data_IF_219258038184
#
_entry.id   IF_219258038184
#
_cell.length_a   1.000
_cell.length_b   1.000
_cell.length_c   1.000
_cell.angle_alpha   90.00
_cell.angle_beta   90.00
_cell.angle_gamma   90.00
#
_symmetry.space_group_name_H-M   'P 1'
#
loop_
_entity.id
_entity.type
_entity.pdbx_description
1 polymer ?
#
# COMPACT_ATOMS: atom_id res chain seq x y z
N UNK A 1 68.47 1.23 17.54
CA UNK A 1 69.42 1.93 17.54
C UNK A 1 70.05 2.13 16.61
N UNK A 2 70.38 3.50 15.63
CA UNK A 2 71.02 4.22 14.66
C UNK A 2 71.41 2.96 13.61
N UNK A 3 71.39 3.59 12.22
CA UNK A 3 71.22 4.59 11.41
C UNK A 3 71.26 4.28 10.02
N UNK A 4 70.35 5.45 9.13
CA UNK A 4 70.66 5.85 7.91
C UNK A 4 71.63 5.47 7.22
N UNK A 5 71.16 4.82 5.55
CA UNK A 5 71.42 4.90 4.71
C UNK A 5 71.37 6.13 4.02
N UNK A 6 72.60 6.90 3.74
CA UNK A 6 72.59 8.13 2.28
C UNK A 6 72.82 7.59 0.76
N UNK A 7 72.05 8.20 0.36
CA UNK A 7 72.73 8.73 -1.26
C UNK A 7 72.12 8.05 -2.76
N UNK A 8 71.29 8.97 -2.77
CA UNK A 8 71.09 9.36 -4.72
C UNK A 8 72.43 8.50 -5.26
N UNK A 9 71.70 8.65 -7.09
CA UNK A 9 71.46 9.32 -7.78
C UNK A 9 70.42 8.83 -8.84
N UNK A 10 69.64 9.44 -9.27
CA UNK A 10 68.96 9.19 -10.51
C UNK A 10 69.73 8.93 -11.98
N UNK A 11 69.19 7.83 -12.61
CA UNK A 11 69.35 8.02 -14.33
C UNK A 11 67.94 6.91 -14.83
N UNK A 12 67.34 8.21 -14.91
CA UNK A 12 65.81 7.94 -15.93
C UNK A 12 66.69 7.89 -17.39
N UNK A 13 65.72 6.32 -17.93
CA UNK A 13 66.13 6.70 -19.68
C UNK A 13 64.20 6.22 -19.74
N UNK A 14 64.12 7.00 -20.41
CA UNK A 14 62.78 7.61 -20.58
C UNK A 14 61.98 6.54 -22.08
N UNK A 15 61.63 6.07 -21.93
CA UNK A 15 60.63 5.20 -23.00
C UNK A 15 59.94 5.39 -23.62
N UNK A 16 59.51 5.79 -24.89
CA UNK A 16 58.95 6.86 -25.39
C UNK A 16 57.27 5.50 -26.43
N UNK A 17 56.63 5.48 -26.10
CA UNK A 17 56.04 4.91 -27.02
C UNK A 17 54.35 5.52 -26.65
N UNK A 18 54.60 6.16 -27.73
CA UNK A 18 53.17 7.14 -28.48
C UNK A 18 52.42 5.93 -29.26
N UNK A 19 50.72 6.72 -29.07
CA UNK A 19 49.57 6.65 -29.49
C UNK A 19 48.98 5.12 -28.92
N UNK A 20 47.45 6.08 -28.05
CA UNK A 20 46.65 5.50 -28.42
C UNK A 20 45.21 6.52 -27.85
N UNK A 21 44.51 6.39 -29.40
CA UNK A 21 42.91 7.17 -28.68
C UNK A 21 42.53 8.23 -28.12
N UNK A 22 42.54 9.59 -28.49
CA UNK A 22 40.91 10.20 -28.02
C UNK A 22 39.84 9.79 -27.91
N UNK A 23 39.30 9.44 -26.93
CA UNK A 23 37.70 9.52 -26.47
C UNK A 23 37.46 10.52 -25.94
N UNK A 24 36.10 11.38 -26.65
CA UNK A 24 35.95 12.85 -25.73
C UNK A 24 34.68 12.12 -25.74
N UNK A 25 34.44 12.12 -23.91
CA UNK A 25 33.46 11.81 -23.32
C UNK A 25 33.38 13.22 -22.04
N UNK A 26 32.33 13.70 -22.42
CA UNK A 26 31.73 14.99 -21.76
C UNK A 26 30.92 14.35 -20.32
N UNK A 27 31.93 15.04 -19.40
CA UNK A 27 31.41 14.98 -17.71
C UNK A 27 30.87 16.20 -17.37
N UNK A 28 29.59 15.70 -17.89
CA UNK A 28 28.61 16.37 -17.05
C UNK A 28 28.37 16.73 -15.71
N UNK A 29 28.18 17.53 -14.95
CA UNK A 29 27.78 18.05 -13.53
C UNK A 29 26.35 17.25 -13.24
N UNK A 30 26.50 16.75 -11.99
CA UNK A 30 25.16 16.30 -11.27
C UNK A 30 26.20 15.50 -10.37
N UNK A 31 25.89 15.77 -9.26
CA UNK A 31 25.25 16.36 -8.00
C UNK A 31 25.11 15.89 -7.24
N UNK A 32 25.18 16.16 -5.87
CA UNK A 32 25.56 15.57 -4.44
C UNK A 32 24.61 14.78 -3.96
N UNK A 33 25.31 13.29 -3.94
CA UNK A 33 24.26 12.44 -3.57
C UNK A 33 23.59 13.08 -1.91
N UNK A 34 23.15 13.42 -1.73
CA UNK A 34 22.37 13.87 -0.30
C UNK A 34 21.80 12.06 0.09
N UNK A 35 22.63 11.24 1.29
CA UNK A 35 21.98 10.48 1.54
C UNK A 35 21.03 10.19 2.43
N UNK A 36 19.57 9.86 1.90
CA UNK A 36 18.76 9.51 2.80
C UNK A 36 18.62 8.11 3.16
N UNK A 37 18.30 7.40 3.76
CA UNK A 37 17.89 5.68 4.36
C UNK A 37 17.34 5.39 2.68
N UNK A 38 18.66 4.24 1.91
CA UNK A 38 17.97 3.56 1.01
C UNK A 38 17.00 2.83 1.24
N UNK A 39 15.61 3.64 0.89
CA UNK A 39 14.93 2.44 0.66
C UNK A 39 14.78 1.80 -0.24
N UNK A 40 15.13 0.71 0.25
CA UNK A 40 14.60 -0.41 -0.44
C UNK A 40 13.89 -1.00 -1.59
N UNK A 41 13.85 -0.69 -3.00
CA UNK A 41 12.72 -0.49 -3.49
C UNK A 41 11.94 -1.66 -3.84
N UNK A 42 10.91 -2.08 -3.63
CA UNK A 42 10.46 -3.13 -3.81
C UNK A 42 10.53 -3.27 -5.25
N UNK A 43 11.39 -4.71 -5.31
CA UNK A 43 10.82 -4.53 -6.79
C UNK A 43 9.71 -5.68 -6.64
N UNK A 44 8.57 -5.29 -7.55
CA UNK A 44 7.30 -5.52 -8.22
C UNK A 44 7.19 -6.61 -8.77
N UNK A 45 6.23 -7.79 -8.31
CA UNK A 45 6.29 -8.74 -9.24
C UNK A 45 4.46 -8.52 -10.48
N UNK A 46 4.08 -7.52 -9.03
CA UNK A 46 2.43 -7.37 -10.20
C UNK A 46 2.40 -5.73 -9.47
N UNK A 47 1.34 -5.09 -10.46
CA UNK A 47 1.22 -4.02 -9.90
C UNK A 47 -0.62 -3.84 -9.91
N UNK A 48 -0.72 -3.14 -8.81
CA UNK A 48 -1.99 -3.13 -8.82
C UNK A 48 -2.73 -1.38 -8.29
N UNK A 49 -3.60 -0.79 -9.41
CA UNK A 49 -4.13 0.54 -9.57
C UNK A 49 -5.20 0.88 -8.80
N UNK A 50 -5.13 1.30 -7.71
CA UNK A 50 -6.03 1.37 -6.37
C UNK A 50 -7.24 2.64 -7.10
N UNK A 51 -6.44 3.60 -8.03
CA UNK A 51 -7.19 4.90 -8.16
C UNK A 51 -8.26 4.12 -9.96
N UNK A 52 -7.60 3.40 -10.70
CA UNK A 52 -8.71 2.58 -11.36
C UNK A 52 -9.96 2.20 -10.91
N UNK A 53 -11.19 2.95 -11.88
CA UNK A 53 -12.28 2.46 -11.41
C UNK A 53 -12.58 0.92 -12.03
N UNK A 54 -12.42 0.10 -11.61
CA UNK A 54 -12.87 -1.50 -12.32
C UNK A 54 -13.51 -1.89 -11.05
N UNK A 55 -14.86 -2.42 -11.72
CA UNK A 55 -15.46 -3.06 -10.71
C UNK A 55 -15.93 -4.32 -11.15
N UNK A 56 -15.19 -5.36 -11.38
CA UNK A 56 -15.13 -6.98 -11.69
C UNK A 56 -16.22 -7.47 -10.52
N UNK A 57 -16.39 -7.44 -9.17
CA UNK A 57 -17.13 -7.54 -8.52
C UNK A 57 -18.52 -7.10 -8.57
N UNK A 58 -18.72 -5.70 -8.55
CA UNK A 58 -19.91 -4.87 -8.99
C UNK A 58 -19.78 -3.63 -8.35
N UNK A 59 -21.27 -3.04 -8.41
CA UNK A 59 -21.10 -1.76 -8.20
C UNK A 59 -20.76 -0.90 -7.11
N UNK A 60 -19.54 -0.82 -6.63
CA UNK A 60 -18.90 -0.04 -5.46
C UNK A 60 -20.20 0.94 -4.68
N UNK A 61 -20.69 1.62 -5.24
CA UNK A 61 -21.95 2.49 -4.94
C UNK A 61 -23.20 1.95 -4.18
N UNK A 62 -23.63 0.56 -5.00
CA UNK A 62 -24.72 -0.45 -4.55
C UNK A 62 -23.91 -0.87 -3.09
N UNK A 63 -22.44 -1.44 -3.45
CA UNK A 63 -22.11 -1.94 -1.93
C UNK A 63 -22.18 -1.25 -0.86
N UNK A 64 -21.84 -0.01 -1.23
CA UNK A 64 -22.16 0.89 -0.01
C UNK A 64 -23.38 1.26 0.38
N UNK A 65 -24.35 1.53 -0.59
CA UNK A 65 -25.61 1.48 -0.19
C UNK A 65 -26.07 0.35 1.04
N UNK A 66 -25.89 -0.82 0.35
CA UNK A 66 -26.51 -2.13 0.91
C UNK A 66 -25.40 -1.91 2.32
N UNK A 67 -24.66 -1.22 2.52
CA UNK A 67 -23.60 -1.56 4.05
C UNK A 67 -24.53 -0.49 4.77
N UNK A 68 -24.35 0.90 4.08
CA UNK A 68 -25.28 1.46 5.07
C UNK A 68 -26.64 1.14 5.19
N UNK A 69 -27.59 0.68 4.61
CA UNK A 69 -28.85 -0.04 5.00
C UNK A 69 -28.73 -1.26 6.23
N UNK A 70 -27.85 -1.92 5.91
CA UNK A 70 -27.53 -2.76 7.08
C UNK A 70 -27.29 -2.67 8.60
N UNK A 71 -26.05 -1.40 7.89
CA UNK A 71 -25.94 -0.95 9.52
C UNK A 71 -27.25 -0.09 10.08
N UNK A 72 -27.77 0.85 9.43
CA UNK A 72 -28.98 1.55 9.97
C UNK A 72 -29.93 0.23 10.49
N UNK A 73 -30.35 -0.97 9.77
CA UNK A 73 -31.38 -1.93 11.10
C UNK A 73 -30.76 -1.95 12.39
N UNK A 74 -29.47 -1.85 12.61
CA UNK A 74 -29.05 -1.67 14.43
C UNK A 74 -28.89 -2.77 14.92
N UNK A 75 -29.65 -3.58 14.60
CA UNK A 75 -29.89 -5.17 15.41
C UNK A 75 -29.43 -6.60 14.88
N UNK A 76 -29.39 -6.43 14.18
CA UNK A 76 -28.75 -7.56 13.22
C UNK A 76 -27.10 -7.80 12.73
N UNK A 77 -26.84 -8.82 13.45
CA UNK A 77 -25.57 -9.23 12.87
C UNK A 77 -25.59 -9.76 11.57
N UNK A 78 -24.47 -9.23 10.57
CA UNK A 78 -24.76 -9.48 9.18
C UNK A 78 -22.79 -9.77 8.64
N UNK A 79 -22.69 -9.80 7.83
CA UNK A 79 -21.12 -10.30 7.17
C UNK A 79 -21.30 -9.75 5.93
N UNK A 80 -19.69 -8.92 5.08
CA UNK A 80 -19.48 -8.55 4.63
C UNK A 80 -20.20 -9.51 3.27
N UNK A 81 -20.47 -10.55 3.23
CA UNK A 81 -20.65 -11.47 1.81
C UNK A 81 -22.57 -11.59 1.47
N UNK A 82 -23.26 -11.00 2.97
CA UNK A 82 -24.97 -10.67 2.88
C UNK A 82 -25.02 -9.18 2.32
N UNK A 83 -23.74 -8.01 2.77
CA UNK A 83 -24.07 -7.40 2.23
C UNK A 83 -23.84 -7.14 0.10
N UNK A 84 -22.92 -8.02 0.37
CA UNK A 84 -21.72 -7.91 -1.40
C UNK A 84 -23.25 -8.71 -2.33
N UNK A 85 -23.95 -9.70 -1.49
CA UNK A 85 -25.11 -10.39 -2.15
C UNK A 85 -26.26 -10.06 -2.28
N UNK A 86 -26.43 -8.34 -1.69
CA UNK A 86 -27.84 -7.48 -1.69
C UNK A 86 -27.20 -6.38 -2.52
N UNK A 87 -25.62 -6.19 -2.86
CA UNK A 87 -25.29 -5.37 -3.66
C UNK A 87 -25.36 -6.03 -5.04
N UNK A 88 -25.68 -7.15 -5.25
CA UNK A 88 -25.13 -7.66 -6.43
C UNK A 88 -24.32 -8.10 -6.96
N UNK A 89 -22.87 -8.22 -6.34
CA UNK A 89 -21.84 -8.80 -6.40
C UNK A 89 -21.60 -9.77 -6.89
N UNK A 90 -20.90 -10.18 -7.80
CA UNK A 90 -20.39 -11.52 -8.53
C UNK A 90 -19.00 -11.97 -8.17
N UNK A 91 -18.57 -12.67 -8.42
CA UNK A 91 -16.98 -13.07 -8.79
C UNK A 91 -16.76 -13.50 -7.13
N UNK A 92 -15.08 -13.96 -7.18
CA UNK A 92 -14.41 -14.46 -6.00
C UNK A 92 -13.74 -13.43 -5.29
N UNK A 93 -13.80 -13.62 -3.93
CA UNK A 93 -13.10 -12.81 -2.96
C UNK A 93 -13.28 -13.54 -1.80
N UNK A 94 -11.98 -12.84 -0.57
CA UNK A 94 -12.27 -13.43 0.60
C UNK A 94 -11.81 -12.83 2.01
N UNK A 95 -11.45 -11.51 1.25
CA UNK A 95 -11.33 -10.57 2.79
C UNK A 95 -11.74 -9.02 2.28
N UNK A 96 -11.57 -7.91 2.69
CA UNK A 96 -10.97 -6.56 2.61
C UNK A 96 -10.36 -6.33 3.55
N UNK A 97 -9.31 -5.16 2.83
CA UNK A 97 -8.38 -4.47 3.84
C UNK A 97 -9.07 -2.99 3.52
N UNK A 98 -9.06 -2.31 4.84
CA UNK A 98 -8.96 -1.28 5.14
C UNK A 98 -7.36 -0.42 4.89
N UNK A 99 -6.87 0.34 3.87
CA UNK A 99 -5.70 0.84 3.41
C UNK A 99 -6.23 2.28 3.80
N UNK A 100 -5.37 3.03 4.50
CA UNK A 100 -4.88 4.47 4.97
C UNK A 100 -4.32 4.91 4.18
N UNK A 101 -4.73 6.41 3.71
CA UNK A 101 -3.74 7.17 3.01
C UNK A 101 -2.30 7.38 3.48
N UNK A 102 -1.50 7.16 2.43
CA UNK A 102 -0.11 7.50 2.94
C UNK A 102 0.78 5.62 2.99
N UNK A 103 -0.15 5.17 3.28
CA UNK A 103 -0.01 4.10 3.32
C UNK A 103 0.92 3.34 2.27
N UNK A 104 2.55 2.18 2.44
CA UNK A 104 2.95 2.43 1.03
C UNK A 104 2.93 0.49 1.28
N UNK A 105 3.25 0.11 -0.25
CA UNK A 105 3.03 -0.91 -0.52
C UNK A 105 3.61 -2.57 0.33
N UNK A 106 4.64 -1.88 0.92
CA UNK A 106 5.12 -3.14 1.92
C UNK A 106 3.96 -3.44 3.41
N UNK A 107 3.78 -1.95 3.74
CA UNK A 107 2.80 -2.32 4.39
C UNK A 107 1.61 -2.72 4.12
N UNK A 108 1.15 -2.34 3.19
CA UNK A 108 -0.32 -3.09 2.62
C UNK A 108 -0.26 -4.51 2.34
N UNK A 109 0.99 -5.23 1.87
CA UNK A 109 1.50 -5.97 1.45
C UNK A 109 1.16 -7.13 2.93
N UNK A 110 2.07 -6.29 3.80
CA UNK A 110 2.43 -7.03 5.16
C UNK A 110 0.41 -7.30 6.30
N UNK A 111 -0.34 -6.18 5.73
CA UNK A 111 -1.56 -6.15 6.42
C UNK A 111 -2.29 -7.32 6.00
N UNK A 112 -2.37 -7.08 4.26
CA UNK A 112 -3.18 -7.99 3.72
C UNK A 112 -2.97 -9.60 3.44
N UNK A 113 -1.43 -9.93 4.05
CA UNK A 113 -0.96 -11.21 4.39
C UNK A 113 -0.35 -11.55 2.78
N UNK A 114 0.06 -10.55 1.77
CA UNK A 114 -0.04 -10.75 0.67
C UNK A 114 2.17 -10.33 0.58
N UNK A 115 2.52 -10.28 -0.88
CA UNK A 115 4.02 -10.22 -0.98
C UNK A 115 4.10 -9.70 -2.63
N UNK A 116 4.95 -9.02 -2.62
CA UNK A 116 5.21 -8.68 -4.52
C UNK A 116 4.55 -7.86 -5.41
N UNK A 117 3.08 -6.96 -4.49
CA UNK A 117 2.38 -6.47 -5.00
C UNK A 117 2.51 -4.86 -4.89
N UNK A 118 2.90 -4.37 -6.12
CA UNK A 118 2.89 -2.45 -5.55
C UNK A 118 1.49 -1.68 -6.24
N UNK A 119 1.16 -1.31 -5.07
CA UNK A 119 -0.43 -0.74 -4.55
C UNK A 119 -0.05 0.85 -5.48
N UNK A 120 -0.16 1.15 -6.48
CA UNK A 120 -0.26 2.39 -7.14
C UNK A 120 -1.37 3.49 -6.94
N UNK A 121 -1.22 4.45 -6.80
CA UNK A 121 -2.31 5.23 -6.64
C UNK A 121 -3.15 5.50 -5.26
N UNK A 122 -2.11 5.00 -4.17
CA UNK A 122 -2.10 5.25 -2.93
C UNK A 122 -2.76 6.50 -2.50
N UNK A 123 -4.17 6.97 -2.29
CA UNK A 123 -3.90 8.64 -2.13
C UNK A 123 -3.45 9.09 -1.07
N UNK A 124 -2.95 10.32 -1.10
CA UNK A 124 -1.49 10.66 -0.28
C UNK A 124 -2.51 11.97 0.43
N UNK A 125 -2.90 12.10 1.58
CA UNK A 125 -3.89 12.89 2.48
C UNK A 125 -3.04 14.28 2.49
N UNK A 126 -3.60 15.44 2.45
CA UNK A 126 -3.54 16.52 3.06
C UNK A 126 -3.91 16.47 4.88
N UNK A 127 -3.21 17.21 5.82
CA UNK A 127 -3.37 16.56 6.89
C UNK A 127 -4.61 17.55 8.05
N UNK A 128 -4.95 18.41 6.58
CA UNK A 128 -6.25 19.29 6.80
C UNK A 128 -7.49 18.21 6.68
N UNK A 129 -7.50 17.07 6.24
CA UNK A 129 -8.47 16.53 6.15
C UNK A 129 -8.43 15.24 5.80
N UNK A 130 -9.94 14.82 7.10
CA UNK A 130 -10.27 14.07 7.91
C UNK A 130 -9.63 12.46 7.59
N UNK A 131 -9.73 11.21 8.15
CA UNK A 131 -9.36 10.08 7.68
C UNK A 131 -9.75 9.62 6.59
N UNK A 132 -8.97 9.22 5.35
CA UNK A 132 -9.55 8.87 3.83
C UNK A 132 -8.64 7.55 3.69
N UNK A 133 -8.51 6.73 2.37
CA UNK A 133 -8.12 5.65 2.13
C UNK A 133 -9.08 4.93 1.37
N UNK A 134 -8.56 3.52 1.06
CA UNK A 134 -9.14 2.73 0.41
C UNK A 134 -9.36 1.18 0.90
N UNK A 135 -10.45 0.73 0.68
CA UNK A 135 -11.07 -0.88 0.57
C UNK A 135 -10.03 -1.28 -0.21
N UNK A 136 -9.82 -1.96 -0.19
CA UNK A 136 -9.34 -3.27 -1.08
C UNK A 136 -9.43 -4.47 -0.91
N UNK A 137 -10.47 -5.12 -1.97
CA UNK A 137 -11.04 -6.21 -1.95
C UNK A 137 -10.28 -7.21 -2.13
N UNK A 138 -9.87 -8.60 -2.12
CA UNK A 138 -9.22 -9.94 -2.27
C UNK A 138 -9.62 -10.68 -2.49
N UNK A 139 -8.90 -11.82 -3.54
CA UNK A 139 -8.98 -13.42 -3.90
C UNK A 139 -7.90 -13.83 -3.62
N UNK A 140 -7.69 -14.79 -2.65
CA UNK A 140 -6.13 -15.01 -1.86
C UNK A 140 -5.31 -13.99 -2.02
N UNK A 141 -3.79 -14.15 -2.65
CA UNK A 141 -3.07 -13.21 -2.64
C UNK A 141 -4.01 -11.60 -3.45
N UNK A 142 -4.36 -12.31 -4.54
CA UNK A 142 -4.68 -11.27 -5.65
C UNK A 142 -5.73 -10.12 -5.38
N UNK A 143 -5.51 -8.85 -4.91
CA UNK A 143 -6.21 -7.69 -5.36
C UNK A 143 -7.36 -7.54 -6.63
N UNK A 144 -8.61 -7.56 -6.42
CA UNK A 144 -9.73 -7.40 -7.57
C UNK A 144 -10.47 -6.77 -7.73
N UNK A 145 -10.88 -5.20 -6.47
CA UNK A 145 -11.31 -4.35 -6.75
C UNK A 145 -10.82 -3.27 -5.09
N UNK A 146 -10.99 -1.97 -5.47
CA UNK A 146 -10.80 -0.88 -4.52
C UNK A 146 -11.97 -0.38 -4.80
N UNK A 147 -12.18 0.23 -3.37
CA UNK A 147 -13.46 1.47 -3.36
C UNK A 147 -12.87 2.49 -2.41
N UNK A 148 -12.86 3.83 -2.80
CA UNK A 148 -12.59 5.27 -1.70
C UNK A 148 -13.21 5.18 -0.63
N UNK A 149 -12.60 5.72 -0.02
CA UNK A 149 -13.55 5.92 1.30
C UNK A 149 -12.78 7.55 2.32
N UNK A 150 -13.90 8.09 2.71
CA UNK A 150 -13.55 9.25 3.54
C UNK A 150 -14.45 9.67 4.45
N UNK A 151 -14.18 10.28 5.33
CA UNK A 151 -15.08 10.84 6.63
C UNK A 151 -16.56 10.40 6.03
N UNK A 152 -16.85 10.77 5.10
CA UNK A 152 -18.40 10.80 4.82
C UNK A 152 -18.77 9.76 4.16
N UNK A 153 -18.27 8.84 3.48
CA UNK A 153 -18.04 7.78 2.62
C UNK A 153 -17.66 6.01 3.43
N UNK A 154 -16.76 6.20 4.56
CA UNK A 154 -16.63 5.22 5.42
C UNK A 154 -17.61 4.66 6.11
N UNK A 155 -17.78 3.31 5.41
CA UNK A 155 -18.91 2.18 5.76
C UNK A 155 -18.41 1.26 6.96
N UNK A 156 -17.10 0.70 7.06
CA UNK A 156 -16.89 -0.48 7.22
C UNK A 156 -15.59 -0.24 8.17
N UNK A 157 -15.72 -1.07 9.18
CA UNK A 157 -13.89 -0.79 9.63
C UNK A 157 -13.89 -2.10 10.65
N UNK A 158 -12.54 -2.72 10.79
CA UNK A 158 -11.67 -3.42 11.73
C UNK A 158 -11.90 -3.04 13.01
N UNK A 159 -12.07 -3.55 14.05
CA UNK A 159 -12.04 -2.93 16.03
C UNK A 159 -10.65 -3.66 15.96
N UNK A 160 -9.83 -2.83 17.10
CA UNK A 160 -8.52 -3.27 17.34
C UNK A 160 -7.77 -2.89 16.45
N UNK A 161 -6.53 -3.77 16.90
CA UNK A 161 -5.11 -3.91 16.10
C UNK A 161 -5.37 -4.06 14.32
N UNK A 162 -6.61 -4.82 13.73
CA UNK A 162 -6.82 -5.64 12.50
C UNK A 162 -7.52 -4.09 12.01
N UNK A 163 -6.66 -4.28 10.16
CA UNK A 163 -7.36 -3.28 8.95
C UNK A 163 -7.81 -4.11 8.29
N UNK A 164 -8.28 -5.33 8.50
CA UNK A 164 -8.35 -6.32 7.39
C UNK A 164 -9.82 -7.63 8.08
N UNK A 165 -10.89 -7.31 7.48
CA UNK A 165 -12.51 -7.60 7.67
C UNK A 165 -12.32 -8.87 6.72
N UNK A 166 -12.35 -10.27 7.03
CA UNK A 166 -13.14 -11.43 6.62
C UNK A 166 -14.40 -11.53 5.62
N UNK A 167 -14.79 -12.17 4.27
CA UNK A 167 -15.86 -11.81 3.95
C UNK A 167 -16.84 -12.74 5.43
N UNK A 168 -17.15 -13.67 4.86
CA UNK A 168 -17.99 -14.14 6.14
C UNK A 168 -17.99 -13.76 7.59
N UNK A 169 -17.22 -13.37 8.25
CA UNK A 169 -16.64 -12.89 9.60
C UNK A 169 -18.02 -11.71 10.10
N UNK A 170 -18.53 -12.08 11.33
CA UNK A 170 -19.79 -11.57 12.02
C UNK A 170 -19.35 -10.12 12.21
N UNK A 171 -20.32 -9.19 11.78
CA UNK A 171 -20.28 -7.64 11.67
C UNK A 171 -21.83 -6.96 12.46
N UNK A 172 -20.95 -6.18 13.27
CA UNK A 172 -22.75 -5.50 14.04
C UNK A 172 -22.36 -4.00 13.50
N UNK A 173 -24.02 -3.56 13.42
CA UNK A 173 -23.77 -2.04 13.66
C UNK A 173 -23.42 -1.12 14.76
N UNK A 174 -22.34 -0.08 14.18
CA UNK A 174 -21.66 0.97 14.64
C UNK A 174 -23.38 2.46 14.10
N UNK A 175 -24.03 2.40 15.09
CA UNK A 175 -25.14 3.40 14.54
C UNK A 175 -25.16 4.95 15.13
N UNK A 176 -23.89 5.07 15.67
CA UNK A 176 -23.50 6.78 16.18
C UNK A 176 -22.84 7.45 15.38
N UNK A 177 -21.97 6.81 14.83
CA UNK A 177 -21.38 7.08 13.05
C UNK A 177 -22.34 7.78 12.57
N UNK A 178 -22.28 9.24 11.65
CA UNK A 178 -22.97 9.14 10.15
C UNK A 178 -21.75 9.12 8.87
N UNK A 179 -22.19 8.67 8.15
CA UNK A 179 -22.65 7.70 8.32
C UNK A 179 -22.99 6.57 9.20
N UNK A 180 -24.14 5.22 9.44
CA UNK A 180 -23.67 4.27 10.14
C UNK A 180 -23.04 2.99 9.66
N UNK A 181 -22.14 2.26 10.10
CA UNK A 181 -20.97 1.48 9.56
C UNK A 181 -21.04 0.10 10.48
N UNK A 182 -20.42 -0.96 9.41
CA UNK A 182 -20.37 -2.23 10.24
C UNK A 182 -19.37 -2.57 10.41
N UNK A 183 -18.77 -2.86 12.11
CA UNK A 183 -17.51 -3.23 12.38
C UNK A 183 -17.61 -4.59 13.13
N UNK A 184 -16.37 -5.26 13.24
CA UNK A 184 -16.19 -6.79 13.21
C UNK A 184 -16.61 -6.51 14.95
N UNK A 185 -17.10 -7.75 15.88
CA UNK A 185 -17.32 -7.93 16.70
C UNK A 185 -16.00 -7.91 17.65
N UNK A 186 -16.22 -6.73 19.20
CA UNK A 186 -14.77 -6.45 19.35
C UNK A 186 -14.86 -8.12 20.43
N UNK A 187 -13.66 -8.87 19.96
CA UNK A 187 -13.44 -9.89 21.07
C UNK A 187 -12.74 -9.57 22.22
N UNK A 188 -13.73 -9.54 23.76
CA UNK A 188 -13.69 -9.18 24.54
C UNK A 188 -12.33 -9.97 24.96
N UNK A 189 -10.88 -9.91 25.18
CA UNK A 189 -10.17 -10.67 26.08
C UNK A 189 -10.59 -10.73 27.20
N UNK A 190 -10.69 -12.25 27.34
CA UNK A 190 -11.04 -12.66 28.78
C UNK A 190 -9.64 -12.50 30.14
#
# INVERSE_FOLDING_TARGET
MTSYQHGRWCRAMIGLFVVCFTATAINGCSGLASGGPEQKQMQCETEFRIEDNSQPLGSSERFRHAAIQSASTGTQVTTLHDVAREAGWTGAWDRVLQAFDNTDSASINASAGTTGICFLGVSRSDPDFGAQGDYIFFDGPRPVQSMHWDGATEIMRALGDSTTIRRDEPLTAETDSDPPMLVTVETRSP
#
